data_IF_713458831327
#
_entry.id   IF_713458831327
#
_cell.length_a   1.000
_cell.length_b   1.000
_cell.length_c   1.000
_cell.angle_alpha   90.00
_cell.angle_beta   90.00
_cell.angle_gamma   90.00
#
_symmetry.space_group_name_H-M   'P 1'
#
loop_
_entity.id
_entity.type
_entity.pdbx_description
1 polymer ?
#
# COMPACT_ATOMS: atom_id res chain seq x y z
N UNK A 1 3.13 7.18 7.32
CA UNK A 1 4.37 7.61 6.76
C UNK A 1 5.04 6.55 6.24
N UNK A 2 6.03 6.58 4.78
CA UNK A 2 6.66 5.85 4.27
C UNK A 2 7.76 5.93 3.71
N UNK A 3 8.18 5.15 2.55
CA UNK A 3 9.47 5.13 1.98
C UNK A 3 9.41 4.26 0.51
N UNK A 4 10.21 5.58 -0.39
CA UNK A 4 9.78 4.35 -1.56
C UNK A 4 11.32 4.50 -2.23
N UNK A 5 11.82 3.14 -2.93
CA UNK A 5 12.94 3.26 -3.42
C UNK A 5 12.52 2.53 -4.78
N UNK A 6 13.56 3.48 -5.33
CA UNK A 6 13.89 2.60 -7.24
C UNK A 6 15.14 1.86 -7.18
N UNK A 7 14.71 0.28 -7.38
CA UNK A 7 15.64 -0.64 -7.43
C UNK A 7 16.38 -0.61 -8.39
N UNK A 8 15.41 -0.81 -9.54
CA UNK A 8 16.48 -0.81 -11.30
C UNK A 8 15.25 -0.16 -11.75
N UNK A 9 15.37 0.94 -12.88
CA UNK A 9 14.53 1.34 -13.77
C UNK A 9 13.96 -0.25 -14.87
N UNK A 10 12.22 -0.23 -14.69
CA UNK A 10 10.96 0.55 -14.07
C UNK A 10 10.24 -0.08 -12.80
N UNK A 11 11.56 -0.58 -12.05
CA UNK A 11 10.70 -1.25 -10.84
C UNK A 11 11.14 -0.72 -10.09
N UNK A 12 9.99 -0.43 -8.79
CA UNK A 12 10.35 0.11 -7.34
C UNK A 12 9.56 -0.22 -6.65
N UNK A 13 9.78 -0.11 -5.03
CA UNK A 13 9.63 -1.14 -3.88
C UNK A 13 8.69 0.49 -2.99
N UNK A 14 7.87 0.01 -1.96
CA UNK A 14 7.68 0.92 -0.85
C UNK A 14 6.89 0.01 -0.06
N UNK A 15 7.03 0.76 1.32
CA UNK A 15 6.88 0.40 2.46
C UNK A 15 6.24 2.01 3.10
N UNK A 16 4.53 1.53 3.48
CA UNK A 16 3.45 2.19 4.35
C UNK A 16 3.56 2.35 5.75
N UNK A 17 3.67 3.27 6.42
CA UNK A 17 2.23 2.88 7.93
C UNK A 17 1.43 3.65 7.73
N UNK A 18 0.39 2.92 7.71
CA UNK A 18 -1.24 3.20 7.55
C UNK A 18 -1.96 3.84 9.04
N UNK A 19 -2.73 5.14 9.33
CA UNK A 19 -3.08 5.13 10.62
C UNK A 19 -4.27 5.56 9.94
N UNK A 20 -5.81 4.98 10.37
CA UNK A 20 -7.05 5.87 10.00
C UNK A 20 -7.65 5.93 11.64
N UNK A 21 -8.62 6.86 11.14
CA UNK A 21 -9.92 6.51 12.20
C UNK A 21 -10.92 5.72 12.14
N UNK A 22 -11.13 4.99 13.05
CA UNK A 22 -12.58 4.29 13.54
C UNK A 22 -13.76 4.58 13.10
N UNK A 23 -14.75 4.15 12.15
CA UNK A 23 -15.65 4.46 11.86
C UNK A 23 -17.11 4.35 13.11
N UNK A 24 -16.60 3.80 14.05
CA UNK A 24 -17.72 3.24 14.74
C UNK A 24 -17.38 3.65 16.33
N UNK A 25 -17.89 4.12 17.35
CA UNK A 25 -17.25 4.06 18.39
C UNK A 25 -17.01 3.05 19.37
N UNK A 26 -15.51 3.23 20.22
CA UNK A 26 -15.80 2.18 20.82
C UNK A 26 -14.57 0.84 19.84
N UNK A 27 -14.69 0.97 18.66
CA UNK A 27 -13.32 0.49 18.11
C UNK A 27 -12.20 1.32 17.95
N UNK A 28 -11.39 0.76 18.10
CA UNK A 28 -9.73 0.63 17.75
C UNK A 28 -9.11 1.51 16.27
N UNK A 29 -8.71 2.44 16.33
CA UNK A 29 -8.00 2.99 15.09
C UNK A 29 -7.10 2.01 14.60
N UNK A 30 -7.33 1.75 13.22
CA UNK A 30 -6.90 0.94 12.17
C UNK A 30 -5.33 1.45 12.36
N UNK A 31 -4.60 0.50 12.11
CA UNK A 31 -3.03 1.26 11.49
C UNK A 31 -2.35 -0.23 11.20
N UNK A 32 -1.92 -0.38 10.10
CA UNK A 32 -1.38 -1.17 8.95
C UNK A 32 0.21 -0.90 8.83
N UNK A 33 0.83 -1.82 8.37
CA UNK A 33 2.11 -1.70 7.55
C UNK A 33 1.62 -2.05 6.03
N UNK A 34 1.87 -1.55 4.96
CA UNK A 34 1.67 -1.70 3.86
C UNK A 34 3.57 -2.09 2.79
N UNK A 35 3.50 -2.90 2.74
CA UNK A 35 4.98 -3.02 1.66
C UNK A 35 4.25 -3.76 0.20
N UNK A 36 5.03 -3.09 -0.95
CA UNK A 36 4.49 -3.48 -2.33
C UNK A 36 5.41 -3.03 -3.15
N UNK A 37 5.25 -3.09 -4.81
CA UNK A 37 6.08 -2.63 -5.35
C UNK A 37 4.75 -1.96 -6.82
N UNK A 38 5.81 -1.15 -7.75
CA UNK A 38 5.39 -0.92 -8.47
C UNK A 38 6.38 -1.17 -10.30
N UNK A 39 5.62 -1.35 -11.14
CA UNK A 39 6.46 -1.66 -12.44
C UNK A 39 5.81 -1.20 -13.53
N UNK A 40 6.56 0.19 -14.01
CA UNK A 40 6.06 0.77 -15.61
C UNK A 40 6.44 -0.02 -16.24
N UNK A 41 5.25 0.08 -17.23
CA UNK A 41 5.08 -1.26 -18.59
C UNK A 41 5.30 0.52 -19.45
N UNK A 42 4.26 1.00 -19.56
CA UNK A 42 5.12 2.16 -20.56
C UNK A 42 4.70 3.57 -19.79
N UNK A 43 5.18 4.86 -20.03
CA UNK A 43 5.22 5.74 -19.96
C UNK A 43 3.71 6.29 -19.18
N UNK A 44 2.56 6.03 -19.73
CA UNK A 44 1.37 6.33 -18.96
C UNK A 44 0.76 5.07 -18.77
N UNK A 45 1.61 3.56 -18.61
CA UNK A 45 1.03 2.41 -17.92
C UNK A 45 1.86 2.23 -16.84
N UNK A 46 1.07 1.93 -15.53
CA UNK A 46 2.22 1.70 -14.44
C UNK A 46 1.04 0.41 -13.49
N UNK A 47 1.79 -0.65 -13.24
CA UNK A 47 1.20 -1.88 -12.49
C UNK A 47 1.87 -1.71 -11.07
N UNK A 48 0.98 -2.57 -10.17
CA UNK A 48 1.14 -2.64 -8.92
C UNK A 48 0.78 -3.21 -7.93
N UNK A 49 1.07 -3.76 -7.16
CA UNK A 49 0.81 -4.80 -6.04
C UNK A 49 1.42 -4.24 -4.54
N UNK A 50 0.72 -5.13 -3.82
CA UNK A 50 0.84 -4.96 -1.58
C UNK A 50 0.32 -5.51 -1.34
N UNK A 51 0.93 -6.00 -0.03
CA UNK A 51 0.60 -6.54 0.99
C UNK A 51 0.46 -5.91 1.97
N UNK A 52 -0.24 -5.61 3.04
CA UNK A 52 -0.58 -5.37 4.34
C UNK A 52 -1.07 -6.23 5.25
N UNK A 53 0.03 -5.83 6.41
CA UNK A 53 -0.81 -6.49 7.84
C UNK A 53 -1.10 -5.60 8.72
N UNK A 54 -1.84 -5.51 9.45
CA UNK A 54 -2.86 -5.14 10.62
C UNK A 54 -2.29 -5.22 11.81
N UNK A 55 -1.93 -4.07 12.38
CA UNK A 55 -0.82 -3.99 13.50
C UNK A 55 -1.99 -3.12 14.99
N UNK A 56 -3.05 -3.07 14.65
CA UNK A 56 -4.32 -3.01 15.79
C UNK A 56 -5.39 -3.73 15.51
N UNK A 57 -6.28 -3.98 16.57
CA UNK A 57 -7.53 -4.38 16.58
C UNK A 57 -8.39 -3.82 15.65
N UNK A 58 -8.16 -2.85 15.12
CA UNK A 58 -8.98 -1.99 14.09
C UNK A 58 -8.82 -2.49 12.71
N UNK A 59 -7.41 -3.04 12.95
CA UNK A 59 -7.12 -3.55 11.01
C UNK A 59 -7.72 -5.02 11.05
N UNK A 60 -7.37 -5.11 9.56
CA UNK A 60 -7.44 -6.61 8.80
C UNK A 60 -5.85 -7.30 9.08
N UNK A 61 -5.74 -8.47 9.81
CA UNK A 61 -4.91 -9.24 9.65
C UNK A 61 -4.29 -9.19 8.45
N UNK A 62 -4.42 -9.70 7.51
CA UNK A 62 -3.78 -9.19 6.53
C UNK A 62 -5.06 -8.64 5.54
N UNK A 63 -4.00 -8.19 4.21
CA UNK A 63 -4.50 -7.08 2.93
C UNK A 63 -3.73 -7.76 1.90
N UNK A 64 -4.50 -8.24 0.79
CA UNK A 64 -3.95 -8.00 -0.47
C UNK A 64 -4.35 -6.92 -1.44
N UNK A 65 -3.54 -6.29 -2.25
CA UNK A 65 -3.99 -5.38 -3.28
C UNK A 65 -3.12 -5.35 -4.55
N UNK A 66 -3.71 -5.36 -5.93
CA UNK A 66 -3.14 -5.15 -7.26
C UNK A 66 -3.63 -3.91 -8.38
N UNK A 67 -3.42 -3.15 -8.86
CA UNK A 67 -4.01 -2.62 -9.52
C UNK A 67 -3.16 -2.15 -11.04
N UNK A 68 -3.86 -1.41 -11.84
CA UNK A 68 -3.04 -0.45 -13.11
C UNK A 68 -3.27 1.02 -12.92
N UNK A 69 -2.50 1.97 -13.16
CA UNK A 69 -2.64 3.28 -13.18
C UNK A 69 -2.29 3.47 -14.78
N UNK A 70 -3.15 4.61 -15.00
CA UNK A 70 -3.15 5.21 -16.69
C UNK A 70 -3.20 6.59 -16.76
N UNK A 71 -2.18 7.02 -17.38
CA UNK A 71 -2.09 8.75 -17.25
C UNK A 71 -2.87 9.04 -18.66
N UNK A 72 -4.11 9.67 -18.55
CA UNK A 72 -4.23 10.34 -19.67
C UNK A 72 -4.10 11.99 -19.91
#
# INVERSE_FOLDING_TARGET
>A
MGAAYLVAQPFSVFAFLDGSTAISPGQANPLEVRVGADYRVAQALKIFGSVSRGLSDGSADWGVSAGLVVRF
#
